data_IF_328722203850
#
_entry.id   IF_328722203850
#
_cell.length_a   1.000
_cell.length_b   1.000
_cell.length_c   1.000
_cell.angle_alpha   90.00
_cell.angle_beta   90.00
_cell.angle_gamma   90.00
#
_symmetry.space_group_name_H-M   'P 1'
#
loop_
_entity.id
_entity.type
_entity.pdbx_description
1 polymer ?
#
# COMPACT_ATOMS: atom_id res chain seq x y z
N UNK A 1 -14.62 5.77 -18.56
CA UNK A 1 -14.87 4.57 -18.73
C UNK A 1 -13.87 4.23 -17.53
N UNK A 2 -14.93 3.18 -17.08
CA UNK A 2 -14.35 2.77 -15.55
C UNK A 2 -12.91 1.36 -15.76
N UNK A 3 -12.35 1.17 -15.58
CA UNK A 3 -11.11 0.42 -15.58
C UNK A 3 -11.35 -0.68 -16.55
N UNK A 4 -11.53 -1.75 -17.33
CA UNK A 4 -11.92 -3.42 -17.85
C UNK A 4 -11.65 -4.12 -16.67
N UNK A 5 -10.28 -3.82 -15.88
CA UNK A 5 -9.36 -4.63 -14.91
C UNK A 5 -9.95 -5.13 -13.87
N UNK A 6 -9.59 -6.81 -13.68
CA UNK A 6 -9.70 -6.78 -12.14
C UNK A 6 -9.22 -5.96 -11.13
N UNK A 7 -10.18 -5.45 -9.96
CA UNK A 7 -9.57 -4.78 -8.87
C UNK A 7 -7.83 -4.85 -8.53
N UNK A 8 -7.95 -6.35 -7.74
CA UNK A 8 -6.46 -6.48 -7.82
C UNK A 8 -5.09 -6.20 -9.24
N UNK A 9 -5.70 -6.18 -9.91
CA UNK A 9 -5.01 -5.57 -11.36
C UNK A 9 -4.78 -3.80 -11.50
N UNK A 10 -5.88 -3.55 -10.93
CA UNK A 10 -5.68 -2.03 -10.78
C UNK A 10 -4.11 -1.20 -9.81
N UNK A 11 -3.10 -1.87 -9.25
CA UNK A 11 -1.98 -1.40 -9.02
C UNK A 11 -1.24 0.02 -9.66
N UNK A 12 -1.18 0.13 -9.02
CA UNK A 12 -0.18 1.45 -9.37
C UNK A 12 1.03 1.57 -7.96
N UNK A 13 1.93 1.55 -8.87
CA UNK A 13 3.22 1.39 -7.18
C UNK A 13 4.34 2.50 -8.00
N UNK A 14 4.29 3.69 -6.71
CA UNK A 14 4.81 4.68 -6.91
C UNK A 14 6.63 3.96 -5.56
N UNK A 15 7.68 3.97 -6.49
CA UNK A 15 8.58 3.59 -6.32
C UNK A 15 9.85 4.49 -6.84
N UNK A 16 11.38 4.42 -6.17
CA UNK A 16 12.29 5.53 -6.15
C UNK A 16 13.33 5.50 -5.19
N UNK A 17 14.23 6.30 -5.27
CA UNK A 17 15.39 6.56 -3.88
C UNK A 17 14.51 7.04 -3.36
N UNK A 18 15.11 6.72 -1.65
CA UNK A 18 14.74 7.77 -0.21
C UNK A 18 15.03 8.99 -0.65
N UNK A 19 14.60 9.71 0.14
CA UNK A 19 14.68 11.54 -0.73
C UNK A 19 14.54 11.91 -1.85
N UNK A 20 13.96 11.29 -3.27
CA UNK A 20 13.49 11.41 -4.44
C UNK A 20 12.60 11.95 -4.78
N UNK A 21 11.71 12.72 -3.84
CA UNK A 21 10.49 13.14 -3.88
C UNK A 21 9.11 12.29 -4.05
N UNK A 22 9.21 10.85 -3.49
CA UNK A 22 8.23 10.24 -3.34
C UNK A 22 7.30 10.60 -2.90
N UNK A 23 7.11 10.78 -1.79
CA UNK A 23 6.06 11.44 -0.81
C UNK A 23 5.14 12.49 -1.54
N UNK A 24 6.28 13.29 -2.35
CA UNK A 24 5.74 14.75 -3.08
C UNK A 24 4.73 14.17 -3.64
N UNK A 25 5.25 13.55 -4.60
CA UNK A 25 4.60 12.52 -6.00
C UNK A 25 3.24 11.45 -5.19
N UNK A 26 2.94 11.15 -4.60
CA UNK A 26 1.74 10.75 -3.21
C UNK A 26 1.28 11.76 -3.12
N UNK A 27 1.39 12.72 -2.76
CA UNK A 27 0.37 14.33 -2.35
C UNK A 27 -0.16 14.80 -3.16
N UNK A 28 0.36 14.42 -4.38
CA UNK A 28 -0.27 15.11 -5.69
C UNK A 28 -1.08 14.54 -6.17
N UNK A 29 -1.15 12.93 -5.95
CA UNK A 29 -2.01 12.15 -6.48
C UNK A 29 -2.99 11.37 -5.44
N UNK A 30 -2.75 12.04 -4.35
CA UNK A 30 -4.02 11.95 -3.31
C UNK A 30 -4.73 12.90 -3.52
N UNK A 31 -6.30 12.63 -3.31
CA UNK A 31 -7.57 13.19 -3.10
C UNK A 31 -8.17 13.35 -4.84
N UNK A 32 -7.17 12.66 -5.79
CA UNK A 32 -7.58 12.43 -6.91
C UNK A 32 -8.83 11.36 -6.98
N UNK A 33 -9.85 12.13 -8.01
CA UNK A 33 -11.59 10.72 -7.83
C UNK A 33 -11.15 9.74 -8.23
N UNK A 34 -10.50 9.31 -9.01
CA UNK A 34 -10.38 8.33 -9.42
C UNK A 34 -9.00 7.68 -8.77
N UNK A 35 -8.45 7.85 -8.07
CA UNK A 35 -7.31 6.95 -7.39
C UNK A 35 -7.77 6.69 -5.64
N UNK A 36 -7.42 5.46 -5.28
CA UNK A 36 -7.22 5.29 -3.93
C UNK A 36 -5.83 4.98 -3.89
N UNK A 37 -5.38 6.19 -2.87
CA UNK A 37 -3.90 6.07 -2.62
C UNK A 37 -3.57 5.76 -0.97
N UNK A 38 -3.05 4.61 -1.08
CA UNK A 38 -2.49 4.35 0.44
C UNK A 38 -2.04 5.36 1.43
N UNK A 39 -2.19 5.82 2.44
CA UNK A 39 -1.67 6.97 3.11
C UNK A 39 -0.30 6.70 3.54
N UNK A 40 -0.27 5.39 3.96
CA UNK A 40 1.26 4.91 4.77
C UNK A 40 2.00 3.67 4.05
N UNK A 41 3.13 3.79 4.11
CA UNK A 41 4.39 2.59 2.98
C UNK A 41 3.88 1.32 4.14
N UNK A 42 3.18 0.34 2.99
CA UNK A 42 3.57 -1.21 3.64
C UNK A 42 4.34 -1.92 3.84
N UNK A 43 5.37 -1.32 2.70
CA UNK A 43 7.02 -2.26 2.38
C UNK A 43 6.53 -3.55 2.10
N UNK A 44 5.42 -4.06 1.13
CA UNK A 44 4.81 -5.28 1.06
C UNK A 44 5.74 -6.32 0.29
N UNK A 45 6.46 -5.63 -0.90
CA UNK A 45 7.70 -6.66 -1.26
C UNK A 45 8.74 -6.94 -0.80
N UNK A 46 9.49 -5.79 -0.39
CA UNK A 46 10.55 -5.49 -0.03
C UNK A 46 10.81 -6.38 2.13
N UNK A 47 9.70 -6.59 2.39
CA UNK A 47 9.56 -7.18 3.76
C UNK A 47 8.69 -8.01 3.89
N UNK A 48 6.94 -7.90 4.06
CA UNK A 48 6.13 -8.69 3.75
C UNK A 48 6.07 -10.03 3.56
N UNK A 49 6.73 -10.20 1.96
CA UNK A 49 6.95 -11.02 1.13
C UNK A 49 7.98 -11.85 0.99
N UNK A 50 9.17 -10.82 1.41
CA UNK A 50 10.80 -11.52 1.44
C UNK A 50 10.49 -12.04 2.87
N UNK A 51 10.73 -11.31 4.00
CA UNK A 51 10.89 -11.30 5.17
C UNK A 51 9.93 -12.23 5.92
N UNK A 52 8.98 -12.33 5.98
CA UNK A 52 7.54 -12.76 6.76
C UNK A 52 7.05 -13.95 5.30
N UNK A 53 7.28 -13.95 4.28
CA UNK A 53 6.72 -14.66 3.48
C UNK A 53 6.90 -16.44 3.95
N UNK A 54 8.11 -16.48 4.53
CA UNK A 54 8.45 -18.24 4.70
C UNK A 54 7.41 -18.51 6.61
N UNK A 55 6.75 -17.27 7.00
CA UNK A 55 6.32 -17.69 8.25
C UNK A 55 4.81 -17.49 8.41
N UNK A 56 4.49 -17.25 7.09
CA UNK A 56 2.85 -17.60 6.54
C UNK A 56 1.99 -16.24 6.97
N UNK A 57 1.15 -16.47 6.39
CA UNK A 57 -0.35 -15.49 6.54
C UNK A 57 -0.51 -14.75 8.12
N UNK A 58 -0.54 -15.33 8.63
CA UNK A 58 -0.28 -14.84 10.14
C UNK A 58 0.41 -13.85 10.14
N UNK A 59 1.81 -14.46 10.11
CA UNK A 59 3.18 -13.47 10.12
C UNK A 59 3.23 -11.98 9.56
N UNK A 60 2.82 -12.07 8.51
CA UNK A 60 2.28 -10.90 7.34
C UNK A 60 1.52 -10.27 7.68
N UNK A 61 0.48 -10.87 8.37
CA UNK A 61 -0.85 -10.01 8.76
C UNK A 61 -0.40 -8.91 9.71
N UNK A 62 0.42 -9.92 10.97
CA UNK A 62 0.70 -9.08 11.87
C UNK A 62 2.08 -7.98 11.38
N UNK A 63 2.93 -8.15 10.89
CA UNK A 63 3.69 -7.36 10.20
C UNK A 63 2.97 -6.19 9.76
N UNK A 64 1.66 -5.96 9.10
CA UNK A 64 0.78 -5.11 8.23
C UNK A 64 0.66 -4.06 9.30
N UNK A 65 0.13 -5.01 10.40
CA UNK A 65 -1.00 -4.16 11.17
C UNK A 65 -0.12 -4.09 12.60
N UNK A 66 1.33 -4.06 13.24
CA UNK A 66 1.62 -4.00 14.13
C UNK A 66 3.30 -3.57 14.09
N UNK A 67 3.97 -3.71 12.94
CA UNK A 67 5.24 -3.08 12.45
C UNK A 67 5.35 -1.98 11.64
N UNK A 68 4.86 -2.50 10.61
CA UNK A 68 5.08 -1.55 9.10
C UNK A 68 4.40 0.02 9.49
N UNK A 69 5.40 0.83 8.51
CA UNK A 69 4.61 2.10 9.03
C UNK A 69 3.42 2.24 8.56
N UNK A 70 2.24 1.53 8.14
CA UNK A 70 0.56 1.63 7.90
C UNK A 70 0.59 1.29 9.20
N UNK A 71 0.57 0.67 10.71
CA UNK A 71 0.83 0.30 11.54
C UNK A 71 -0.35 1.08 12.53
N UNK A 72 -0.26 2.61 11.72
CA UNK A 72 -0.80 3.61 12.04
C UNK A 72 -2.51 3.88 11.79
N UNK A 73 -2.44 3.05 10.90
CA UNK A 73 -3.88 3.02 10.46
C UNK A 73 -4.78 2.09 11.08
N UNK A 74 -4.31 1.16 11.86
CA UNK A 74 -4.39 0.22 13.05
C UNK A 74 -4.23 0.32 14.22
N UNK A 75 -4.37 1.44 14.49
CA UNK A 75 -4.26 1.98 16.04
C UNK A 75 -2.64 1.94 16.76
N UNK A 76 -1.33 1.57 16.08
CA UNK A 76 0.16 1.88 16.06
C UNK A 76 0.21 3.54 16.47
N UNK A 77 1.22 3.25 16.97
CA UNK A 77 1.97 4.65 17.33
C UNK A 77 2.63 5.46 16.00
N UNK A 78 2.06 6.64 15.93
CA UNK A 78 2.69 7.43 14.76
C UNK A 78 4.31 7.62 15.08
N UNK A 79 5.28 6.89 14.09
CA UNK A 79 6.79 6.66 14.13
C UNK A 79 7.03 8.78 14.43
N UNK A 80 6.32 9.39 13.62
CA UNK A 80 7.04 10.75 12.99
C UNK A 80 6.19 11.84 13.50
N UNK A 81 4.87 11.56 13.84
CA UNK A 81 3.67 12.53 14.57
C UNK A 81 3.10 13.78 13.27
N UNK A 82 3.75 12.85 11.96
CA UNK A 82 3.20 14.10 10.46
C UNK A 82 2.10 13.72 9.95
N UNK A 83 0.89 13.21 10.36
CA UNK A 83 0.23 12.54 10.16
C UNK A 83 -1.18 12.05 11.30
N UNK A 84 -2.03 13.29 11.45
CA UNK A 84 -3.51 12.67 12.57
C UNK A 84 -4.25 11.75 11.72
N UNK A 85 -4.73 10.64 11.95
CA UNK A 85 -5.58 9.12 11.79
C UNK A 85 -6.70 9.19 12.68
N UNK A 86 -7.15 10.34 13.79
CA UNK A 86 -7.87 10.40 14.97
C UNK A 86 -9.33 10.10 14.51
N UNK A 87 -9.69 10.35 13.15
CA UNK A 87 -10.61 10.45 12.79
C UNK A 87 -11.35 9.34 11.44
N UNK A 88 -9.95 8.77 11.49
CA UNK A 88 -10.22 7.88 10.92
C UNK A 88 -10.95 6.48 11.60
N UNK A 89 -11.56 5.85 10.83
CA UNK A 89 -12.15 4.20 11.49
C UNK A 89 -11.55 3.59 11.85
N UNK A 90 -10.27 3.35 12.15
CA UNK A 90 -9.31 2.22 12.62
C UNK A 90 -10.05 0.73 13.04
N UNK A 91 -10.72 0.69 14.07
CA UNK A 91 -11.15 -0.10 14.97
C UNK A 91 -11.58 -1.10 13.56
N UNK A 92 -12.51 -0.35 12.92
CA UNK A 92 -13.59 -1.27 11.44
C UNK A 92 -12.76 -1.67 10.40
N UNK A 93 -11.49 -0.90 10.18
CA UNK A 93 -10.84 -0.97 9.02
C UNK A 93 -10.10 -2.08 9.48
N UNK A 94 -9.50 -2.77 10.78
CA UNK A 94 -8.64 -3.73 11.25
C UNK A 94 -9.68 -5.04 11.07
N UNK A 95 -11.04 -5.07 12.11
CA UNK A 95 -11.75 -5.69 12.02
C UNK A 95 -12.25 -6.15 10.48
N UNK A 96 -12.60 -5.25 9.42
CA UNK A 96 -12.68 -5.76 7.94
C UNK A 96 -11.38 -6.37 7.63
N UNK A 97 -10.31 -5.81 7.89
CA UNK A 97 -9.62 -6.45 6.95
C UNK A 97 -8.76 -7.61 7.71
N UNK A 98 -9.01 -7.85 8.94
CA UNK A 98 -8.63 -9.24 9.62
C UNK A 98 -9.60 -10.33 9.29
N UNK A 99 -10.81 -10.01 9.19
CA UNK A 99 -11.89 -11.03 8.68
C UNK A 99 -11.65 -11.12 6.98
N UNK A 100 -11.23 -10.68 6.31
CA UNK A 100 -10.80 -10.46 4.93
C UNK A 100 -9.96 -11.35 4.64
N UNK A 101 -9.01 -11.30 5.42
CA UNK A 101 -7.48 -11.91 6.06
C UNK A 101 -7.41 -13.41 5.99
N UNK A 102 -8.61 -14.01 6.61
CA UNK A 102 -8.61 -14.99 6.93
C UNK A 102 -10.04 -15.74 7.14
N UNK A 103 -10.51 -15.15 5.99
CA UNK A 103 -11.43 -15.88 5.26
C UNK A 103 -11.14 -16.89 3.96
N UNK A 104 -11.53 -17.82 4.80
CA UNK A 104 -10.85 -19.20 3.78
C UNK A 104 -11.39 -19.32 1.82
N UNK A 105 -12.30 -18.02 1.52
CA UNK A 105 -12.59 -17.53 0.26
C UNK A 105 -11.38 -16.70 0.00
N UNK A 106 -10.50 -16.34 0.55
CA UNK A 106 -9.36 -15.65 0.43
C UNK A 106 -8.57 -15.80 0.71
N UNK A 107 -8.13 -17.16 0.91
CA UNK A 107 -6.67 -17.73 1.20
C UNK A 107 -5.63 -17.71 0.37
N UNK A 108 -6.35 -17.25 -1.24
CA UNK A 108 -5.35 -17.44 -1.89
C UNK A 108 -5.07 -15.83 -2.92
N UNK A 109 -5.97 -14.86 -2.09
CA UNK A 109 -6.05 -13.50 -2.24
C UNK A 109 -4.95 -12.66 -1.79
N UNK A 110 -3.96 -11.86 -2.27
CA UNK A 110 -3.32 -10.94 -1.65
C UNK A 110 -4.11 -10.04 -0.73
N UNK A 111 -2.96 -10.58 0.63
CA UNK A 111 -3.12 -9.36 1.85
C UNK A 111 -3.05 -7.59 1.49
N UNK A 112 -2.12 -7.76 0.70
CA UNK A 112 -2.15 -5.99 -0.21
C UNK A 112 -3.37 -5.68 -0.89
N UNK A 113 -4.03 -6.84 -1.17
CA UNK A 113 -5.35 -6.12 -1.82
C UNK A 113 -6.73 -6.27 -1.26
N UNK A 114 -6.53 -7.21 -0.37
CA UNK A 114 -7.80 -7.10 0.90
C UNK A 114 -7.51 -5.96 1.88
N UNK A 115 -6.13 -5.70 2.21
CA UNK A 115 -6.08 -4.29 2.47
C UNK A 115 -6.54 -3.21 1.90
N UNK A 116 -5.86 -3.01 0.64
CA UNK A 116 -6.74 -2.24 -0.02
C UNK A 116 -8.28 -2.00 -0.17
N UNK A 117 -9.05 -3.06 -0.18
CA UNK A 117 -10.56 -3.10 -0.28
C UNK A 117 -11.25 -2.78 1.20
N UNK A 118 -10.80 -3.42 1.90
CA UNK A 118 -11.08 -3.18 3.67
C UNK A 118 -10.73 -1.35 3.69
N UNK A 119 -9.59 -0.91 2.91
CA UNK A 119 -9.24 0.38 3.15
C UNK A 119 -10.47 1.47 2.18
N UNK A 120 -11.00 0.95 1.20
CA UNK A 120 -12.07 1.43 0.58
C UNK A 120 -13.55 1.35 1.35
N UNK A 121 -13.53 0.11 2.05
CA UNK A 121 -14.44 0.07 2.58
C UNK A 121 -14.56 1.26 3.73
N UNK A 122 -13.71 0.65 4.35
CA UNK A 122 -13.48 2.57 5.89
C UNK A 122 -13.46 3.76 4.89
N UNK A 123 -13.52 4.10 3.97
CA UNK A 123 -13.43 5.59 3.39
C UNK A 123 -15.06 5.89 2.83
N UNK A 124 -15.18 4.27 2.76
CA UNK A 124 -17.10 4.53 2.22
C UNK A 124 -17.03 4.84 0.41
N UNK A 125 -16.05 4.11 -0.34
CA UNK A 125 -15.64 4.31 -1.32
C UNK A 125 -16.17 2.86 -2.25
N UNK A 126 -16.86 2.94 -3.00
CA UNK A 126 -17.18 2.30 -3.81
C UNK A 126 -15.97 1.94 -4.83
N UNK A 127 -15.39 0.43 -4.81
CA UNK A 127 -14.57 -0.16 -5.75
C UNK A 127 -14.70 0.31 -7.05
N UNK A 128 -15.86 0.34 -7.96
CA UNK A 128 -15.88 0.77 -9.63
C UNK A 128 -15.40 2.23 -9.67
N UNK A 129 -15.74 3.07 -8.65
CA UNK A 129 -15.21 4.51 -8.90
C UNK A 129 -13.54 4.18 -8.95
N UNK A 130 -12.88 3.38 -8.77
CA UNK A 130 -11.55 3.36 -8.32
C UNK A 130 -10.80 2.61 -9.31
N UNK A 131 -10.39 3.58 -10.08
CA UNK A 131 -9.43 3.07 -11.60
C UNK A 131 -8.60 2.80 -11.17
N UNK A 132 -7.01 3.43 -10.20
CA UNK A 132 -6.34 2.66 -9.89
C UNK A 132 -6.45 2.84 -8.03
N UNK A 133 -5.77 1.84 -7.39
CA UNK A 133 -5.13 2.37 -6.07
C UNK A 133 -3.62 2.32 -6.50
N UNK A 134 -3.15 2.81 -5.32
CA UNK A 134 -1.69 3.25 -5.36
C UNK A 134 -1.22 2.78 -3.72
N UNK A 135 -0.01 1.87 -3.86
CA UNK A 135 1.31 1.58 -2.91
C UNK A 135 2.48 2.45 -3.24
N UNK A 136 2.75 3.23 -1.94
CA UNK A 136 3.96 3.61 -1.96
C UNK A 136 5.07 3.10 -0.90
N UNK A 137 6.01 2.36 -1.41
CA UNK A 137 7.72 2.08 -1.18
C UNK A 137 8.70 2.70 -1.92
N UNK A 138 9.42 3.41 -1.15
CA UNK A 138 10.40 3.36 -2.55
C UNK A 138 11.40 2.23 -2.85
N UNK A 139 11.62 1.46 -1.70
CA UNK A 139 12.23 0.20 -2.01
C UNK A 139 11.79 -1.07 -3.25
N UNK A 140 10.09 -0.29 -3.44
CA UNK A 140 9.86 -0.89 -5.26
C UNK A 140 10.50 -1.20 -5.95
N UNK A 141 11.32 -0.07 -5.97
CA UNK A 141 12.31 -0.34 -6.95
C UNK A 141 13.19 -1.35 -7.44
N UNK A 142 13.12 -2.11 -6.38
CA UNK A 142 14.50 -3.43 -6.84
C UNK A 142 13.05 -4.80 -6.68
N UNK A 143 12.10 -4.07 -6.80
CA UNK A 143 11.14 -5.72 -6.76
C UNK A 143 10.51 -5.41 -8.11
N UNK A 144 10.82 -4.62 -8.71
CA UNK A 144 9.71 -4.31 -9.70
C UNK A 144 9.33 -5.71 -10.85
N UNK A 145 10.71 -6.54 -11.68
CA UNK A 145 9.85 -8.24 -11.75
C UNK A 145 8.68 -8.53 -10.82
N UNK A 146 8.89 -8.91 -9.48
CA UNK A 146 8.19 -9.73 -8.59
C UNK A 146 6.39 -9.17 -8.55
N UNK A 147 6.85 -7.65 -8.63
CA UNK A 147 5.87 -6.97 -8.75
C UNK A 147 4.99 -6.96 -10.03
N UNK A 148 5.14 -7.11 -11.31
CA UNK A 148 4.99 -7.54 -12.24
C UNK A 148 4.23 -8.62 -12.71
N UNK A 149 5.18 -10.13 -12.14
CA UNK A 149 4.43 -11.27 -11.90
C UNK A 149 3.48 -11.35 -11.40
N UNK A 150 3.53 -10.28 -10.03
CA UNK A 150 1.98 -10.71 -9.39
C UNK A 150 0.80 -9.94 -9.90
N UNK A 151 1.35 -8.64 -10.60
CA UNK A 151 0.10 -7.65 -10.79
C UNK A 151 0.41 -7.32 -12.40
N UNK A 152 0.25 -8.24 -13.48
CA UNK A 152 0.70 -7.90 -14.73
C UNK A 152 0.27 -6.54 -15.35
N UNK A 153 -0.49 -5.91 -15.20
CA UNK A 153 -1.20 -4.69 -15.10
C UNK A 153 -0.58 -3.45 -14.72
N UNK A 154 0.19 -3.74 -13.42
CA UNK A 154 0.03 -2.89 -12.62
C UNK A 154 1.26 -1.56 -13.70
N UNK A 155 1.05 -0.66 -12.77
CA UNK A 155 1.64 1.13 -13.25
C UNK A 155 2.94 1.09 -12.64
N UNK A 156 3.78 1.31 -13.27
CA UNK A 156 5.47 1.77 -11.54
C UNK A 156 5.53 3.17 -11.98
N UNK A 157 5.52 4.10 -11.08
CA UNK A 157 5.80 5.51 -11.70
C UNK A 157 7.26 5.24 -10.39
N UNK A 158 8.44 5.73 -10.82
CA UNK A 158 9.77 5.15 -10.64
C UNK A 158 10.30 6.64 -10.76
N UNK A 159 10.43 7.42 -9.20
CA UNK A 159 10.96 8.89 -8.87
C UNK A 159 12.66 9.10 -9.53
N UNK A 160 12.91 9.42 -10.33
CA UNK A 160 14.28 9.85 -9.79
C UNK A 160 14.75 11.24 -9.55
N UNK A 161 16.23 11.50 -8.85
CA UNK A 161 16.52 12.71 -8.59
C UNK A 161 17.98 12.71 -8.50
N UNK A 162 18.71 13.75 -8.72
CA UNK A 162 20.22 13.82 -9.23
C UNK A 162 21.01 12.72 -7.37
N UNK A 163 21.74 11.87 -7.52
CA UNK A 163 22.13 11.43 -6.37
C UNK A 163 22.83 12.28 -5.66
N UNK A 164 23.28 13.55 -6.13
CA UNK A 164 23.90 14.97 -5.25
C UNK A 164 22.90 15.20 -4.45
N UNK A 165 21.98 15.63 -5.03
CA UNK A 165 20.38 15.99 -4.16
C UNK A 165 20.14 15.37 -3.13
N UNK A 166 20.00 13.74 -3.66
CA UNK A 166 19.71 12.67 -2.72
C UNK A 166 20.61 12.61 -1.50
N UNK A 167 22.29 12.64 -1.86
CA UNK A 167 23.31 12.57 -0.78
C UNK A 167 22.98 13.81 0.31
N UNK A 168 22.70 15.22 -0.21
CA UNK A 168 22.61 16.40 0.76
C UNK A 168 20.77 16.36 1.13
N UNK A 169 20.12 15.41 0.80
CA UNK A 169 19.13 14.92 1.69
C UNK A 169 18.76 14.19 2.73
N UNK A 170 19.77 13.19 2.72
CA UNK A 170 19.81 11.97 3.84
C UNK A 170 19.30 13.02 5.41
#
# INVERSE_FOLDING_TARGET
MISDLPFDQRACFVAGQAKSGTTLLVALLDNHPELLVLPEETAYFPTVLTKYGPRGRRAQFDYLTKQSLSNVLFGGPCKWGKRSYASFPREKFLETFERAAFEPANAQDDLLVLMVKAYAAALKRPLDTIRRWVEKTPANRNHIPAILTRFPHAKIVVTMRDPRAILAAQ
#
